data_IF_950922457692
#
_entry.id   IF_950922457692
#
_cell.length_a   1.000
_cell.length_b   1.000
_cell.length_c   1.000
_cell.angle_alpha   90.00
_cell.angle_beta   90.00
_cell.angle_gamma   90.00
#
_symmetry.space_group_name_H-M   'P 1'
#
loop_
_entity.id
_entity.type
_entity.pdbx_description
1 polymer ?
#
# COMPACT_ATOMS: atom_id res chain seq x y z
N UNK A 1 -18.44 13.92 28.32
CA UNK A 1 -16.69 13.37 29.16
C UNK A 1 -16.05 12.30 28.84
N UNK A 2 -15.29 11.69 27.98
CA UNK A 2 -14.68 10.64 27.74
C UNK A 2 -13.17 10.30 27.96
N UNK A 3 -12.72 9.45 28.66
CA UNK A 3 -11.19 9.61 29.35
C UNK A 3 -10.42 9.28 27.82
N UNK A 4 -9.52 10.48 27.76
CA UNK A 4 -8.79 10.26 27.27
C UNK A 4 -7.04 9.78 28.00
N UNK A 5 -6.70 8.49 27.78
CA UNK A 5 -5.97 7.64 28.85
C UNK A 5 -4.49 8.92 28.95
N UNK A 6 -4.85 9.63 29.89
CA UNK A 6 -3.05 10.20 30.25
C UNK A 6 -2.76 8.50 31.02
N UNK A 7 -1.50 8.41 30.25
CA UNK A 7 -0.72 7.20 30.93
C UNK A 7 -0.63 6.94 31.94
N UNK A 8 -1.47 6.34 32.83
CA UNK A 8 -1.30 5.60 34.28
C UNK A 8 -2.29 4.27 34.13
N UNK A 9 -0.83 3.46 34.98
CA UNK A 9 -0.19 2.54 35.07
C UNK A 9 -0.67 0.98 34.27
N UNK A 10 -2.13 1.11 34.02
CA UNK A 10 -2.62 0.32 32.94
C UNK A 10 -2.55 0.76 31.61
N UNK A 11 -2.47 2.08 31.31
CA UNK A 11 -1.85 2.36 30.01
C UNK A 11 -1.06 2.56 29.35
N UNK A 12 0.15 1.70 30.10
CA UNK A 12 1.69 1.23 29.67
C UNK A 12 1.28 0.68 28.76
N UNK A 13 0.39 -0.21 28.03
CA UNK A 13 0.69 -1.49 27.44
C UNK A 13 -0.03 -0.39 25.72
N UNK A 14 -0.51 0.21 25.53
CA UNK A 14 -1.33 0.80 25.14
C UNK A 14 -0.27 2.52 24.25
N UNK A 15 0.48 2.58 25.65
CA UNK A 15 1.69 3.93 24.65
C UNK A 15 2.95 3.42 24.08
N UNK A 16 3.05 1.86 25.08
CA UNK A 16 4.08 1.17 24.25
C UNK A 16 3.72 0.31 22.73
N UNK A 17 2.43 -0.29 22.53
CA UNK A 17 2.84 -0.52 20.83
C UNK A 17 1.94 0.55 20.21
N UNK A 18 1.82 1.66 20.62
CA UNK A 18 1.64 3.24 19.79
C UNK A 18 3.21 3.23 19.49
N UNK A 19 3.96 3.31 20.21
CA UNK A 19 5.58 4.10 20.16
C UNK A 19 6.29 2.84 19.58
N UNK A 20 5.73 1.61 19.71
CA UNK A 20 6.43 0.42 18.78
C UNK A 20 6.20 0.76 17.28
N UNK A 21 4.53 1.44 16.99
CA UNK A 21 3.88 1.09 15.69
C UNK A 21 4.56 2.11 15.04
N UNK A 22 4.97 3.42 15.95
CA UNK A 22 5.68 4.97 15.68
C UNK A 22 6.94 4.36 15.10
N UNK A 23 7.80 3.46 15.47
CA UNK A 23 9.25 3.37 15.42
C UNK A 23 9.29 2.80 14.03
N UNK A 24 8.50 1.39 13.84
CA UNK A 24 8.33 0.80 12.73
C UNK A 24 8.47 1.16 11.95
N UNK A 25 7.03 2.43 11.60
CA UNK A 25 6.40 3.12 10.47
C UNK A 25 7.70 4.12 10.09
N UNK A 26 8.63 4.68 11.38
CA UNK A 26 9.90 5.12 10.91
C UNK A 26 10.89 4.55 10.02
N UNK A 27 10.93 3.20 10.27
CA UNK A 27 11.85 2.30 9.71
C UNK A 27 10.91 2.07 7.88
N UNK A 28 10.06 1.60 8.20
CA UNK A 28 9.40 1.45 6.58
C UNK A 28 9.62 2.70 5.67
N UNK A 29 9.06 3.71 6.47
CA UNK A 29 9.31 5.45 5.87
C UNK A 29 11.01 5.61 4.99
N UNK A 30 11.85 5.01 6.24
CA UNK A 30 13.31 4.52 5.49
C UNK A 30 13.51 3.80 4.51
N UNK A 31 12.79 2.90 4.36
CA UNK A 31 12.99 1.65 3.28
C UNK A 31 12.23 2.31 2.08
N UNK A 32 11.59 3.22 2.10
CA UNK A 32 10.42 3.54 0.96
C UNK A 32 11.29 4.86 0.35
N UNK A 33 11.84 5.68 1.20
CA UNK A 33 12.89 6.60 0.57
C UNK A 33 13.71 6.06 0.28
N UNK A 34 14.70 4.97 0.23
CA UNK A 34 15.75 4.34 0.03
C UNK A 34 15.05 3.54 -1.54
N UNK A 35 14.00 3.04 -1.48
CA UNK A 35 13.66 2.47 -2.50
C UNK A 35 12.87 3.40 -3.64
N UNK A 36 12.28 4.57 -3.39
CA UNK A 36 12.68 5.43 -4.34
C UNK A 36 13.67 6.24 -4.83
N UNK A 37 14.24 6.59 -4.03
CA UNK A 37 16.05 7.03 -4.21
C UNK A 37 16.40 5.80 -5.56
N UNK A 38 16.30 4.72 -5.55
CA UNK A 38 17.06 3.60 -6.55
C UNK A 38 16.23 4.17 -7.51
N UNK A 39 15.01 3.88 -7.70
CA UNK A 39 14.07 4.15 -9.07
C UNK A 39 14.41 5.24 -9.32
N UNK A 40 14.37 6.72 -9.05
CA UNK A 40 14.63 7.38 -9.42
C UNK A 40 16.33 7.40 -10.47
N UNK A 41 17.33 6.68 -9.72
CA UNK A 41 18.16 6.81 -9.99
C UNK A 41 18.34 5.65 -11.34
N UNK A 42 17.92 4.21 -11.44
CA UNK A 42 17.42 3.67 -12.47
C UNK A 42 16.39 4.01 -13.72
N UNK A 43 15.93 4.83 -13.10
CA UNK A 43 14.57 5.47 -14.53
C UNK A 43 15.23 6.51 -15.40
N UNK A 44 16.26 7.46 -13.94
CA UNK A 44 17.11 8.36 -14.64
C UNK A 44 18.29 7.64 -15.80
N UNK A 45 18.46 6.64 -16.05
CA UNK A 45 19.39 6.04 -16.55
C UNK A 45 19.37 5.99 -17.90
N UNK A 46 19.21 7.00 -19.12
CA UNK A 46 19.42 7.27 -20.25
C UNK A 46 19.29 5.38 -21.10
N UNK A 47 19.64 4.85 -20.85
CA UNK A 47 19.72 3.56 -21.52
C UNK A 47 18.80 2.59 -21.73
N UNK A 48 17.43 3.03 -20.74
CA UNK A 48 16.73 1.81 -20.80
C UNK A 48 15.53 2.07 -21.76
N UNK A 49 15.22 0.89 -22.41
CA UNK A 49 13.85 0.98 -23.53
C UNK A 49 12.64 0.77 -22.67
N UNK A 50 12.41 1.75 -22.18
CA UNK A 50 10.83 2.44 -21.50
C UNK A 50 10.65 3.87 -22.21
N UNK A 51 9.27 3.32 -22.90
CA UNK A 51 8.67 4.37 -23.11
C UNK A 51 8.86 6.07 -22.50
N UNK A 52 9.18 7.11 -23.05
CA UNK A 52 9.48 8.18 -22.15
C UNK A 52 7.55 8.38 -21.29
N UNK A 53 6.44 8.72 -21.48
CA UNK A 53 4.98 8.38 -21.19
C UNK A 53 5.06 7.19 -19.95
N UNK A 54 5.50 6.05 -20.10
CA UNK A 54 5.77 5.18 -19.06
C UNK A 54 6.76 5.39 -17.90
N UNK A 55 7.74 6.26 -18.49
CA UNK A 55 9.03 6.86 -17.57
C UNK A 55 8.40 7.67 -16.30
N UNK A 56 7.56 8.89 -17.07
CA UNK A 56 7.45 9.98 -16.50
C UNK A 56 6.08 9.25 -15.55
N UNK A 57 5.20 8.45 -15.84
CA UNK A 57 4.31 8.07 -15.23
C UNK A 57 4.52 7.25 -13.73
N UNK A 58 5.78 6.57 -14.24
CA UNK A 58 6.55 6.10 -13.08
C UNK A 58 7.39 7.19 -12.15
N UNK A 59 7.66 8.21 -12.45
CA UNK A 59 8.65 9.06 -11.85
C UNK A 59 7.27 9.91 -11.15
N UNK A 60 6.07 10.28 -11.45
CA UNK A 60 4.67 10.73 -11.01
C UNK A 60 4.18 9.81 -9.97
N UNK A 61 4.06 8.63 -10.05
CA UNK A 61 3.71 7.53 -9.29
C UNK A 61 4.57 7.86 -8.05
N UNK A 62 5.95 7.27 -7.99
CA UNK A 62 6.75 7.69 -7.00
C UNK A 62 6.81 8.81 -6.42
N UNK A 63 6.78 10.37 -6.58
CA UNK A 63 6.52 11.31 -5.83
C UNK A 63 5.63 11.81 -5.05
N UNK A 64 4.03 11.23 -6.05
CA UNK A 64 3.08 11.23 -5.44
C UNK A 64 2.68 11.06 -3.75
N UNK A 65 3.59 8.97 -4.38
CA UNK A 65 3.08 8.40 -2.90
C UNK A 65 4.48 8.73 -2.07
N UNK A 66 5.13 9.12 -2.66
CA UNK A 66 6.57 10.01 -1.13
C UNK A 66 6.01 11.10 -0.29
N UNK A 67 5.18 11.42 -0.98
CA UNK A 67 4.64 13.02 -0.62
C UNK A 67 3.39 12.45 0.68
N UNK A 68 2.82 12.02 0.38
CA UNK A 68 1.33 11.04 0.76
C UNK A 68 2.71 9.93 2.32
N UNK A 69 3.41 9.05 1.96
CA UNK A 69 4.05 8.55 2.77
C UNK A 69 4.81 9.63 4.12
N UNK A 70 5.52 10.70 3.25
CA UNK A 70 5.92 11.65 4.16
C UNK A 70 5.07 12.46 4.98
N UNK A 71 3.94 12.84 4.67
CA UNK A 71 2.43 13.56 5.32
C UNK A 71 2.10 12.45 6.21
N UNK A 72 2.04 11.49 6.30
CA UNK A 72 1.89 10.45 7.44
C UNK A 72 2.53 10.02 8.47
N UNK A 73 4.24 10.19 7.90
CA UNK A 73 4.72 9.81 9.01
C UNK A 73 4.98 10.92 9.83
N UNK A 74 5.36 12.46 9.32
CA UNK A 74 5.71 13.51 10.36
C UNK A 74 4.00 13.56 10.37
N UNK A 75 2.67 13.12 10.11
CA UNK A 75 1.61 13.07 11.17
C UNK A 75 1.95 12.53 12.43
N UNK A 76 2.23 11.03 12.12
CA UNK A 76 2.32 9.80 13.04
C UNK A 76 3.35 10.78 14.15
N UNK A 77 4.54 11.39 13.75
CA UNK A 77 5.45 11.46 14.51
C UNK A 77 4.72 12.97 15.83
N UNK A 78 4.29 13.71 14.83
CA UNK A 78 3.58 14.94 15.61
C UNK A 78 2.65 14.30 16.98
N UNK A 79 1.96 13.40 16.49
CA UNK A 79 1.29 12.82 17.67
C UNK A 79 1.91 12.25 18.45
N UNK A 80 2.57 11.30 18.38
CA UNK A 80 3.33 10.70 19.09
C UNK A 80 4.26 11.87 20.18
N UNK A 81 4.72 12.93 19.39
CA UNK A 81 5.64 14.20 20.20
C UNK A 81 4.62 14.61 21.07
N UNK A 82 3.47 15.11 20.68
CA UNK A 82 2.80 15.51 21.43
C UNK A 82 1.91 14.71 22.54
N UNK A 83 1.85 13.59 22.56
CA UNK A 83 1.16 12.74 23.66
C UNK A 83 1.90 12.43 24.76
N UNK A 84 3.21 12.48 24.10
CA UNK A 84 4.32 12.20 25.40
C UNK A 84 5.03 13.19 25.92
N UNK A 85 5.12 14.60 25.17
CA UNK A 85 5.97 15.70 25.63
C UNK A 85 4.82 16.99 26.39
N UNK A 86 3.57 16.85 26.19
CA UNK A 86 2.98 17.75 26.63
C UNK A 86 2.02 17.56 26.95
N UNK A 87 1.43 18.09 28.48
CA UNK A 87 0.26 17.65 29.08
C UNK A 87 -1.04 18.21 28.56
N UNK A 88 -1.99 17.58 28.64
CA UNK A 88 -3.32 17.90 28.24
C UNK A 88 -3.49 19.02 28.15
N UNK A 89 -3.78 20.00 28.92
CA UNK A 89 -3.90 21.13 29.36
C UNK A 89 -3.65 22.58 28.42
N UNK A 90 -2.01 22.25 28.09
CA UNK A 90 -0.49 22.52 27.49
C UNK A 90 -1.36 22.50 25.91
N UNK A 91 -1.65 20.87 25.39
CA UNK A 91 -2.17 21.00 24.22
C UNK A 91 -3.16 21.28 24.06
N UNK A 92 -4.46 21.57 24.51
CA UNK A 92 -5.67 22.26 24.04
C UNK A 92 -5.49 23.66 24.62
N UNK A 93 -4.49 24.31 24.98
CA UNK A 93 -4.12 26.03 24.85
C UNK A 93 -3.07 26.45 23.65
N UNK A 94 -2.43 25.18 23.59
CA UNK A 94 -1.87 25.53 22.03
C UNK A 94 -2.34 25.23 20.78
N UNK A 95 -3.57 24.22 20.48
CA UNK A 95 -3.59 23.93 19.16
C UNK A 95 -5.16 23.54 19.23
N UNK A 96 -5.72 24.30 20.53
CA UNK A 96 -7.31 24.54 20.86
C UNK A 96 -8.19 23.02 20.64
N UNK A 97 -9.27 22.62 21.45
CA UNK A 97 -9.97 21.92 21.73
C UNK A 97 -10.56 20.83 20.37
N UNK A 98 -10.52 21.61 19.28
CA UNK A 98 -10.48 20.40 18.27
C UNK A 98 -9.81 19.91 17.30
N UNK A 99 -8.50 20.35 17.80
CA UNK A 99 -7.63 19.54 17.09
C UNK A 99 -6.74 18.58 18.21
N UNK A 100 -6.81 18.70 19.10
CA UNK A 100 -5.89 17.98 20.63
C UNK A 100 -6.70 16.91 20.53
N UNK A 101 -7.74 15.81 20.24
CA UNK A 101 -8.57 14.56 19.80
C UNK A 101 -7.72 13.95 19.16
N UNK A 102 -7.52 14.71 17.82
CA UNK A 102 -7.02 14.05 16.57
C UNK A 102 -5.57 13.79 16.51
N UNK A 103 -4.41 14.43 17.54
CA UNK A 103 -3.26 14.37 17.74
C UNK A 103 -2.97 13.50 18.81
N UNK A 104 -3.99 12.78 20.08
CA UNK A 104 -3.63 12.19 20.87
C UNK A 104 -4.48 10.09 20.81
N UNK A 105 -4.73 10.33 19.40
CA UNK A 105 -5.04 9.25 19.34
C UNK A 105 -4.15 8.14 18.11
N UNK A 106 -3.96 6.67 18.28
CA UNK A 106 -2.68 6.26 18.00
C UNK A 106 -3.29 6.05 16.47
N UNK A 107 -4.94 6.28 15.64
CA UNK A 107 -5.02 5.99 14.73
C UNK A 107 -6.40 7.38 14.02
N UNK A 108 -5.88 8.27 13.47
CA UNK A 108 -6.70 9.30 13.18
C UNK A 108 -7.21 9.38 12.16
N UNK A 109 -8.73 10.40 11.64
CA UNK A 109 -9.27 10.57 11.38
C UNK A 109 -8.32 11.79 9.91
N UNK A 110 -7.30 11.97 10.19
CA UNK A 110 -6.65 12.58 9.51
C UNK A 110 -5.28 11.96 8.74
N UNK A 111 -4.95 10.79 9.63
CA UNK A 111 -4.40 9.72 9.06
C UNK A 111 -5.17 8.79 7.88
N UNK A 112 -5.82 8.37 8.08
CA UNK A 112 -7.24 7.93 7.25
C UNK A 112 -7.02 8.53 6.02
N UNK A 113 -6.64 10.16 5.55
CA UNK A 113 -6.91 10.35 3.97
C UNK A 113 -5.69 10.11 3.64
N UNK A 114 -4.08 10.07 3.82
CA UNK A 114 -3.20 9.66 3.06
C UNK A 114 -3.30 7.95 3.14
N UNK A 115 -3.73 7.27 3.99
CA UNK A 115 -3.95 5.67 4.29
C UNK A 115 -4.74 5.13 3.06
N UNK A 116 -6.08 6.05 2.62
CA UNK A 116 -7.20 5.58 1.48
C UNK A 116 -6.20 5.68 0.12
N UNK A 117 -5.94 6.83 0.22
CA UNK A 117 -5.00 7.59 -1.32
C UNK A 117 -4.29 7.00 -1.18
N UNK A 118 -3.00 6.80 -0.57
CA UNK A 118 -2.00 5.32 -0.78
C UNK A 118 -2.68 3.57 -1.32
N UNK A 119 -3.67 3.76 -0.22
CA UNK A 119 -4.09 2.21 -1.11
C UNK A 119 -4.72 2.10 -1.94
N UNK A 120 -5.74 3.49 -3.03
CA UNK A 120 -5.98 3.47 -4.03
C UNK A 120 -5.01 3.74 -4.98
N UNK A 121 -4.03 4.59 -4.90
CA UNK A 121 -3.05 4.50 -5.80
C UNK A 121 -1.97 3.35 -5.89
N UNK A 122 -2.13 2.13 -5.06
CA UNK A 122 -1.40 0.53 -5.39
C UNK A 122 -2.34 0.15 -5.69
N UNK A 123 -4.11 -0.27 -5.33
CA UNK A 123 -4.64 -0.78 -6.11
C UNK A 123 -4.97 -0.28 -7.87
N UNK A 124 -4.82 0.87 -7.91
CA UNK A 124 -4.55 1.80 -8.99
C UNK A 124 -3.56 1.17 -10.03
N UNK A 125 -2.24 1.09 -9.51
CA UNK A 125 -1.33 0.56 -9.69
C UNK A 125 -1.29 -0.86 -10.53
N UNK A 126 -1.40 -1.78 -9.97
CA UNK A 126 -1.72 -3.02 -10.41
C UNK A 126 -3.01 -3.20 -10.84
N UNK A 127 -3.67 -2.91 -11.47
CA UNK A 127 -4.56 -2.60 -12.33
C UNK A 127 -4.13 -2.11 -13.21
N UNK A 128 -3.92 -0.63 -13.71
CA UNK A 128 -3.09 -0.82 -14.98
C UNK A 128 -2.57 -0.99 -15.19
N UNK A 129 -1.44 -2.23 -14.16
CA UNK A 129 -0.76 -2.80 -15.04
C UNK A 129 -1.13 -4.56 -15.65
N UNK A 130 -2.14 -4.60 -15.26
CA UNK A 130 -3.50 -5.77 -15.30
C UNK A 130 -3.75 -5.25 -17.09
N UNK A 131 -4.48 -4.29 -16.98
CA UNK A 131 -5.25 -3.60 -18.31
C UNK A 131 -4.19 -3.69 -19.13
N UNK A 132 -2.35 -3.09 -19.18
CA UNK A 132 -1.53 -3.09 -19.81
C UNK A 132 -1.47 -4.24 -20.66
N UNK A 133 -1.20 -5.69 -19.66
CA UNK A 133 -1.36 -6.87 -20.17
C UNK A 133 -2.27 -7.00 -21.03
N UNK A 134 -3.14 -7.11 -20.89
CA UNK A 134 -4.47 -7.53 -21.63
C UNK A 134 -4.87 -6.56 -23.35
N UNK A 135 -3.86 -5.61 -23.56
CA UNK A 135 -4.32 -5.28 -24.96
C UNK A 135 -4.12 -6.22 -25.89
N UNK A 136 -3.80 -7.31 -26.21
CA UNK A 136 -4.05 -8.11 -27.42
C UNK A 136 -4.85 -9.18 -27.63
N UNK A 137 -5.82 -9.05 -26.86
CA UNK A 137 -7.01 -9.67 -26.66
C UNK A 137 -8.04 -9.63 -27.64
N UNK A 138 -9.05 -10.69 -27.81
CA UNK A 138 -9.91 -10.68 -28.72
C UNK A 138 -11.19 -9.83 -28.17
N UNK A 139 -11.91 -9.12 -29.16
CA UNK A 139 -12.67 -7.65 -28.30
C UNK A 139 -13.59 -8.27 -26.92
N UNK A 140 -14.37 -9.42 -27.70
CA UNK A 140 -15.32 -9.94 -26.28
C UNK A 140 -14.64 -10.25 -25.32
N UNK A 141 -12.98 -10.91 -25.30
CA UNK A 141 -12.64 -11.39 -24.03
C UNK A 141 -12.72 -9.97 -23.48
N UNK A 142 -11.51 -9.01 -24.12
CA UNK A 142 -11.34 -7.93 -23.39
C UNK A 142 -12.52 -7.24 -22.66
N UNK A 143 -14.08 -7.09 -23.45
CA UNK A 143 -14.85 -6.16 -22.94
C UNK A 143 -15.31 -6.91 -21.93
N UNK A 144 -15.25 -8.68 -21.42
CA UNK A 144 -15.56 -9.03 -20.26
C UNK A 144 -14.34 -8.85 -19.06
N UNK A 145 -12.95 -8.66 -19.41
CA UNK A 145 -12.01 -8.37 -18.74
C UNK A 145 -12.03 -6.84 -18.31
N UNK A 146 -12.71 -6.00 -19.17
CA UNK A 146 -12.39 -4.44 -18.64
C UNK A 146 -13.92 -3.98 -17.91
N UNK A 147 -14.83 -5.14 -17.84
CA UNK A 147 -16.09 -4.81 -16.66
C UNK A 147 -15.64 -5.59 -15.93
N UNK A 148 -14.85 -6.67 -15.61
CA UNK A 148 -14.41 -6.78 -14.10
C UNK A 148 -13.62 -6.11 -13.47
N UNK A 149 -12.54 -5.76 -13.99
CA UNK A 149 -11.88 -4.20 -13.61
C UNK A 149 -12.34 -3.14 -13.55
N UNK A 150 -13.45 -3.01 -13.95
CA UNK A 150 -14.33 -1.55 -13.83
C UNK A 150 -15.53 -1.39 -12.49
N UNK A 151 -15.94 -3.03 -12.34
CA UNK A 151 -16.16 -3.83 -10.93
C UNK A 151 -15.44 -3.41 -10.10
N UNK A 152 -14.12 -4.53 -9.99
CA UNK A 152 -13.30 -3.90 -9.41
C UNK A 152 -13.00 -2.93 -8.53
N UNK A 153 -13.31 -1.48 -9.43
CA UNK A 153 -12.48 -0.15 -9.24
C UNK A 153 -13.95 0.52 -8.54
N UNK A 154 -15.14 0.39 -8.98
CA UNK A 154 -16.14 1.16 -8.23
C UNK A 154 -16.24 0.48 -6.71
N UNK A 155 -16.24 -0.89 -6.30
CA UNK A 155 -16.26 -1.40 -5.43
C UNK A 155 -15.19 -0.69 -4.14
N UNK A 156 -14.02 -0.72 -4.92
CA UNK A 156 -13.01 -0.21 -4.32
C UNK A 156 -12.93 1.36 -3.82
N UNK A 157 -13.61 2.19 -4.87
CA UNK A 157 -13.65 3.79 -4.56
C UNK A 157 -14.94 3.66 -3.42
N UNK A 158 -15.74 3.12 -4.07
CA UNK A 158 -17.65 3.48 -3.29
C UNK A 158 -17.09 2.94 -1.38
N UNK A 159 -16.44 1.83 -1.29
CA UNK A 159 -15.93 1.63 -0.17
C UNK A 159 -14.69 2.74 0.31
N UNK A 160 -14.01 2.97 -0.45
CA UNK A 160 -13.26 3.64 0.16
C UNK A 160 -13.28 5.21 -0.06
N UNK A 161 -14.42 5.93 -0.66
CA UNK A 161 -15.27 6.73 -0.07
C UNK A 161 -16.37 6.88 1.20
N UNK A 162 -16.53 5.99 1.46
CA UNK A 162 -17.10 5.43 2.93
C UNK A 162 -16.42 5.78 3.78
N UNK A 163 -15.51 4.87 3.31
CA UNK A 163 -14.34 5.03 4.82
C UNK A 163 -13.76 6.60 4.90
N UNK A 164 -13.80 7.29 3.99
CA UNK A 164 -13.28 8.84 4.15
C UNK A 164 -14.37 9.60 4.73
N UNK A 165 -15.47 9.55 4.51
CA UNK A 165 -16.83 10.47 5.06
C UNK A 165 -16.76 10.22 6.50
N UNK A 166 -16.05 8.64 7.07
CA UNK A 166 -15.88 8.90 8.93
C UNK A 166 -15.32 10.20 9.50
N UNK A 167 -14.59 10.69 8.64
CA UNK A 167 -13.73 11.87 8.80
C UNK A 167 -14.94 13.15 9.22
N UNK A 168 -15.82 12.70 9.03
CA UNK A 168 -16.73 14.18 8.84
C UNK A 168 -17.67 13.42 10.54
N UNK A 169 -17.68 14.41 11.52
CA UNK A 169 -18.06 13.81 12.75
C UNK A 169 -19.48 13.56 12.47
N UNK A 170 -20.78 13.80 12.03
CA UNK A 170 -22.11 13.76 11.49
C UNK A 170 -22.30 12.64 11.50
N UNK A 171 -21.46 11.66 10.63
CA UNK A 171 -21.54 10.44 9.73
C UNK A 171 -20.92 9.59 11.22
N UNK A 172 -21.97 8.31 11.75
CA UNK A 172 -22.40 7.54 12.44
C UNK A 172 -21.38 6.98 12.28
N UNK A 173 -20.86 6.48 11.39
CA UNK A 173 -20.07 4.52 11.25
C UNK A 173 -18.29 5.28 12.00
N UNK A 174 -18.06 3.86 12.53
CA UNK A 174 -17.19 3.75 12.78
C UNK A 174 -15.94 3.68 11.97
N UNK A 175 -14.51 4.04 12.17
CA UNK A 175 -13.39 4.87 11.16
C UNK A 175 -13.09 3.19 11.58
N UNK A 176 -12.78 2.38 12.24
CA UNK A 176 -12.12 1.17 12.55
C UNK A 176 -12.44 0.30 11.42
N UNK A 177 -14.42 0.20 11.47
CA UNK A 177 -15.16 -1.17 10.84
C UNK A 177 -14.62 -0.63 8.97
N UNK A 178 -14.48 0.74 8.97
CA UNK A 178 -14.50 1.15 7.48
C UNK A 178 -13.37 0.88 6.91
N UNK A 179 -12.54 0.93 7.61
CA UNK A 179 -11.22 0.80 7.81
C UNK A 179 -10.68 -1.11 6.93
N UNK A 180 -11.09 -1.30 8.35
CA UNK A 180 -11.28 -3.03 8.04
C UNK A 180 -11.93 -3.34 6.64
N UNK A 181 -13.29 -2.82 6.57
CA UNK A 181 -14.07 -3.25 5.06
C UNK A 181 -12.95 -2.63 3.72
N UNK A 182 -12.89 -1.74 4.08
CA UNK A 182 -11.83 -1.29 2.67
C UNK A 182 -10.62 -2.21 2.44
N UNK A 183 -9.60 -2.33 3.77
CA UNK A 183 -8.43 -3.27 3.33
C UNK A 183 -8.86 -5.04 2.85
N UNK A 184 -10.26 -5.39 3.73
CA UNK A 184 -11.13 -6.39 2.85
C UNK A 184 -11.52 -6.25 1.31
N UNK A 185 -11.78 -5.35 0.69
CA UNK A 185 -12.04 -5.13 -0.65
C UNK A 185 -10.72 -5.23 -1.56
N UNK A 186 -9.69 -3.86 -0.69
CA UNK A 186 -8.31 -3.92 -1.24
C UNK A 186 -7.34 -5.43 -1.60
N UNK A 187 -7.34 -6.36 -0.05
CA UNK A 187 -7.29 -8.07 -0.43
C UNK A 187 -7.52 -8.51 -1.82
N UNK A 188 -9.35 -8.49 -1.36
CA UNK A 188 -9.52 -9.24 -3.11
C UNK A 188 -9.25 -8.40 -4.01
N UNK A 189 -9.29 -7.44 -4.36
CA UNK A 189 -8.84 -6.70 -5.33
C UNK A 189 -7.91 -7.48 -5.88
N UNK A 190 -6.51 -7.35 -5.02
CA UNK A 190 -4.96 -7.55 -5.37
C UNK A 190 -4.93 -8.88 -5.41
N UNK A 191 -5.68 -9.91 -5.03
CA UNK A 191 -5.71 -11.20 -5.05
C UNK A 191 -5.77 -11.54 -6.51
N UNK A 192 -7.33 -10.67 -6.86
CA UNK A 192 -8.10 -11.15 -8.12
C UNK A 192 -7.03 -11.23 -9.19
N UNK A 193 -6.78 -9.18 -9.37
CA UNK A 193 -5.41 -8.88 -10.34
C UNK A 193 -4.16 -9.46 -10.23
N UNK A 194 -3.12 -9.87 -8.90
CA UNK A 194 -2.27 -10.89 -9.16
C UNK A 194 -2.18 -12.20 -9.70
N UNK A 195 -3.53 -12.67 -9.59
CA UNK A 195 -4.13 -13.81 -10.31
C UNK A 195 -4.19 -13.81 -11.57
N UNK A 196 -4.93 -12.75 -12.04
CA UNK A 196 -5.35 -12.66 -13.55
C UNK A 196 -3.62 -12.19 -14.32
N UNK A 197 -3.19 -11.50 -13.81
CA UNK A 197 -1.71 -11.41 -14.18
C UNK A 197 -0.28 -12.58 -14.44
N UNK A 198 -0.53 -13.18 -13.36
CA UNK A 198 0.30 -14.32 -13.24
C UNK A 198 -0.68 -15.28 -14.63
N UNK A 199 -2.13 -15.93 -14.43
CA UNK A 199 -2.54 -16.72 -15.46
C UNK A 199 -2.49 -16.10 -16.81
N UNK A 200 -2.32 -14.78 -17.31
CA UNK A 200 -1.88 -14.42 -18.38
C UNK A 200 -0.58 -14.23 -19.15
N UNK A 201 0.64 -14.06 -17.97
CA UNK A 201 1.96 -14.49 -18.31
C UNK A 201 2.17 -15.74 -18.34
N UNK A 202 1.41 -16.53 -17.49
CA UNK A 202 1.50 -18.23 -17.99
C UNK A 202 1.53 -18.78 -19.28
N UNK A 203 -0.27 -18.04 -19.70
CA UNK A 203 -0.60 -18.59 -21.00
C UNK A 203 0.15 -17.92 -21.96
N UNK A 204 0.79 -16.88 -22.32
CA UNK A 204 1.79 -16.52 -23.19
C UNK A 204 3.06 -17.39 -23.36
N UNK A 205 3.09 -17.56 -21.89
CA UNK A 205 4.80 -18.53 -22.01
C UNK A 205 4.93 -19.37 -22.76
N UNK A 206 3.34 -20.38 -22.02
CA UNK A 206 3.02 -21.76 -23.03
C UNK A 206 2.56 -21.42 -24.30
N UNK A 207 2.21 -20.40 -24.46
CA UNK A 207 2.04 -20.75 -26.21
C UNK A 207 3.20 -20.12 -26.61
N UNK A 208 3.81 -19.29 -26.40
CA UNK A 208 5.47 -19.05 -26.89
C UNK A 208 5.75 -20.57 -26.76
N UNK A 209 6.12 -20.94 -25.92
CA UNK A 209 6.99 -22.37 -25.60
C UNK A 209 6.67 -23.42 -26.74
N UNK A 210 5.44 -23.34 -27.25
CA UNK A 210 4.44 -23.98 -28.11
C UNK A 210 4.76 -23.80 -29.29
N UNK A 211 5.37 -23.13 -29.83
CA UNK A 211 5.28 -22.00 -31.17
C UNK A 211 7.24 -21.93 -31.59
N UNK A 212 8.09 -22.05 -30.21
CA UNK A 212 9.55 -21.43 -30.73
C UNK A 212 10.22 -22.24 -30.22
N UNK A 213 9.53 -23.59 -29.19
CA UNK A 213 10.32 -24.77 -28.68
C UNK A 213 10.46 -24.22 -26.91
N UNK A 214 11.51 -25.04 -27.12
CA UNK A 214 11.43 -25.30 -24.77
C UNK A 214 12.36 -24.23 -24.72
N UNK A 215 13.02 -23.51 -24.92
CA UNK A 215 14.21 -22.54 -25.27
C UNK A 215 13.87 -21.12 -24.53
N UNK A 216 12.53 -20.35 -25.05
CA UNK A 216 12.29 -19.46 -24.69
C UNK A 216 11.29 -18.55 -23.68
N UNK A 217 11.72 -19.79 -22.79
CA UNK A 217 10.64 -19.48 -21.72
C UNK A 217 11.13 -18.51 -20.61
N UNK A 218 12.41 -18.63 -20.56
CA UNK A 218 13.21 -18.17 -19.27
C UNK A 218 13.28 -17.18 -19.07
N UNK A 219 12.95 -15.88 -20.14
CA UNK A 219 12.82 -14.53 -19.06
C UNK A 219 11.82 -14.21 -18.78
N UNK A 220 10.76 -14.73 -19.24
CA UNK A 220 9.16 -14.77 -18.36
C UNK A 220 8.99 -15.29 -17.07
N UNK A 221 9.94 -16.01 -16.82
CA UNK A 221 9.76 -16.57 -15.44
C UNK A 221 10.63 -15.80 -14.07
N UNK A 222 11.49 -14.68 -14.80
CA UNK A 222 11.75 -13.69 -13.59
C UNK A 222 10.68 -12.28 -14.01
N UNK A 223 9.90 -12.29 -14.54
CA UNK A 223 8.65 -10.94 -14.84
C UNK A 223 7.98 -11.95 -13.69
N UNK A 224 7.62 -13.10 -13.92
CA UNK A 224 6.68 -13.84 -13.03
C UNK A 224 6.90 -13.56 -11.55
N UNK A 225 7.91 -14.29 -11.74
CA UNK A 225 8.92 -14.37 -10.16
C UNK A 225 8.88 -12.81 -9.42
N UNK A 226 9.22 -11.79 -9.95
CA UNK A 226 8.84 -10.59 -9.93
C UNK A 226 7.74 -9.85 -8.82
N UNK A 227 6.68 -10.70 -9.90
CA UNK A 227 5.35 -9.72 -10.11
C UNK A 227 4.93 -11.01 -8.54
N UNK A 228 4.88 -12.29 -8.47
CA UNK A 228 5.10 -13.11 -7.29
C UNK A 228 5.25 -12.28 -6.04
N UNK A 229 6.55 -12.35 -5.68
CA UNK A 229 7.33 -11.91 -4.82
C UNK A 229 6.72 -10.33 -4.29
N UNK A 230 6.08 -9.71 -5.14
CA UNK A 230 5.54 -8.47 -4.89
C UNK A 230 3.85 -8.40 -4.26
N UNK A 231 3.43 -9.21 -4.94
CA UNK A 231 2.23 -9.56 -4.45
C UNK A 231 1.85 -10.24 -3.04
N UNK A 232 2.70 -11.37 -2.95
CA UNK A 232 2.41 -11.74 -1.70
C UNK A 232 2.92 -10.50 -0.40
N UNK A 233 3.78 -9.84 -0.59
CA UNK A 233 4.01 -8.79 0.14
C UNK A 233 2.58 -8.09 0.48
N UNK A 234 1.65 -7.67 -0.40
CA UNK A 234 0.55 -6.98 -0.05
C UNK A 234 -0.28 -8.39 0.11
N UNK A 235 -0.87 -8.79 -0.36
CA UNK A 235 -1.36 -10.08 0.40
C UNK A 235 -1.09 -10.86 1.71
N UNK A 236 -0.15 -10.96 2.07
CA UNK A 236 0.61 -11.55 3.50
C UNK A 236 0.17 -10.44 4.05
N UNK A 237 0.51 -8.94 4.00
CA UNK A 237 -0.11 -7.72 5.04
C UNK A 237 -1.33 -7.34 5.09
N UNK A 238 -2.45 -7.18 4.14
CA UNK A 238 -3.54 -7.13 4.54
C UNK A 238 -4.18 -8.63 5.10
N UNK A 239 -3.81 -9.70 4.82
CA UNK A 239 -4.55 -10.82 5.70
C UNK A 239 -3.91 -10.55 6.94
N UNK A 240 -2.69 -10.44 7.39
CA UNK A 240 -1.95 -9.55 8.55
C UNK A 240 -3.18 -9.18 9.58
N UNK A 241 -3.53 -7.49 8.99
CA UNK A 241 -4.43 -6.51 9.61
C UNK A 241 -5.79 -7.47 9.65
N UNK A 242 -6.56 -7.68 8.61
CA UNK A 242 -7.61 -9.17 8.81
C UNK A 242 -7.24 -9.50 10.17
N UNK A 243 -7.03 -10.56 10.37
CA UNK A 243 -6.33 -11.28 11.26
C UNK A 243 -6.62 -10.35 12.78
N UNK A 244 -5.65 -9.49 12.58
CA UNK A 244 -5.43 -8.98 13.89
C UNK A 244 -6.89 -7.76 14.39
N UNK A 245 -7.28 -7.74 13.35
CA UNK A 245 -8.92 -6.51 13.65
C UNK A 245 -10.12 -7.83 13.71
N UNK A 246 -10.23 -8.53 13.21
CA UNK A 246 -10.86 -9.72 13.78
C UNK A 246 -10.73 -10.51 15.01
N UNK A 247 -9.18 -10.59 15.88
CA UNK A 247 -8.81 -11.44 17.12
C UNK A 247 -9.67 -10.39 18.18
N UNK A 248 -9.23 -8.35 17.47
CA UNK A 248 -9.46 -7.86 18.60
C UNK A 248 -10.94 -7.95 19.27
N UNK A 249 -12.18 -7.89 17.87
CA UNK A 249 -13.42 -7.90 18.34
C UNK A 249 -14.01 -8.87 18.91
N UNK A 250 -13.43 -10.34 18.76
CA UNK A 250 -13.99 -11.59 19.24
C UNK A 250 -13.26 -11.77 20.77
N UNK A 251 -12.63 -10.99 21.47
CA UNK A 251 -12.50 -11.24 22.58
C UNK A 251 -13.37 -10.69 23.86
N UNK A 252 -14.05 -9.85 23.35
CA UNK A 252 -15.17 -9.69 24.38
C UNK A 252 -14.88 -8.78 25.78
N UNK A 253 -13.70 -8.06 25.83
CA UNK A 253 -13.28 -7.11 26.76
C UNK A 253 -12.95 -6.15 26.39
N UNK A 254 -13.50 -5.02 26.92
CA UNK A 254 -13.12 -3.19 26.97
C UNK A 254 -11.90 -3.16 26.92
N UNK A 255 -11.60 -2.64 26.35
CA UNK A 255 -10.20 -1.87 26.15
C UNK A 255 -8.64 -2.73 26.07
N UNK A 256 -8.85 -3.32 25.27
CA UNK A 256 -7.06 -4.12 24.86
C UNK A 256 -7.07 -4.64 23.74
N UNK A 257 -7.67 -3.26 22.34
CA UNK A 257 -7.46 -3.49 21.21
C UNK A 257 -5.90 -2.95 20.59
N UNK A 258 -4.61 -3.06 21.71
CA UNK A 258 -3.60 -2.44 21.33
C UNK A 258 -2.57 -2.54 20.22
N UNK A 259 -2.69 -4.13 19.95
CA UNK A 259 -1.55 -4.63 19.23
C UNK A 259 -1.81 -4.92 17.50
N UNK A 260 -3.41 -4.26 17.33
CA UNK A 260 -3.30 -4.07 15.98
C UNK A 260 -2.90 -2.22 15.62
N UNK A 261 -2.28 -1.75 16.33
CA UNK A 261 -1.41 -0.38 16.13
C UNK A 261 -0.26 -0.65 15.36
N UNK A 262 0.60 -0.96 16.14
CA UNK A 262 1.90 -1.61 15.04
C UNK A 262 0.98 -1.27 13.19
N UNK A 263 0.24 -2.78 13.04
CA UNK A 263 0.06 -2.77 11.76
C UNK A 263 -0.60 -2.03 11.37
N UNK A 264 -1.76 -1.10 12.08
CA UNK A 264 -2.20 -0.13 11.29
C UNK A 264 -1.10 0.77 10.90
N UNK A 265 -0.16 1.29 11.78
CA UNK A 265 1.15 2.33 11.48
C UNK A 265 1.51 1.86 9.59
N UNK A 266 2.11 0.37 9.84
CA UNK A 266 3.14 -0.10 8.54
C UNK A 266 2.05 0.22 8.33
N UNK A 267 0.83 -0.04 8.00
CA UNK A 267 -0.07 -0.67 6.55
C UNK A 267 0.01 0.60 5.58
N UNK A 268 0.61 2.22 5.67
CA UNK A 268 0.30 2.45 4.54
C UNK A 268 1.54 2.44 4.01
N UNK A 269 2.83 2.35 4.68
CA UNK A 269 3.90 2.65 4.11
C UNK A 269 4.69 1.15 3.27
N UNK A 270 3.33 -0.08 3.92
CA UNK A 270 3.67 -1.56 2.73
C UNK A 270 2.87 -1.05 1.65
N UNK A 271 1.97 -0.47 1.67
CA UNK A 271 1.20 -0.16 0.52
C UNK A 271 1.90 0.65 -0.58
N UNK A 272 2.77 1.25 0.20
CA UNK A 272 3.99 2.67 -0.57
C UNK A 272 5.04 1.67 -1.35
N UNK A 273 5.66 0.75 -0.61
CA UNK A 273 7.08 -0.13 -0.64
C UNK A 273 6.30 -1.48 -1.43
N UNK A 274 5.22 -1.85 -1.84
CA UNK A 274 4.93 -2.89 -2.81
C UNK A 274 5.05 -2.55 -4.52
N UNK A 275 4.15 -1.59 -4.72
CA UNK A 275 4.34 -1.39 -6.27
C UNK A 275 5.75 -0.59 -6.31
N UNK A 276 6.62 0.32 -5.40
CA UNK A 276 7.94 0.92 -5.92
C UNK A 276 8.71 -0.71 -6.13
N UNK A 277 8.40 -1.61 -5.44
CA UNK A 277 9.26 -2.87 -5.25
C UNK A 277 9.40 -3.39 -6.72
N UNK A 278 8.01 -3.32 -7.33
CA UNK A 278 7.70 -4.22 -8.81
C UNK A 278 8.27 -3.19 -9.55
N UNK A 279 8.53 -1.61 -9.57
CA UNK A 279 9.12 -0.18 -10.41
C UNK A 279 10.35 -0.85 -10.47
N UNK A 280 11.01 -0.62 -9.86
CA UNK A 280 12.46 -1.32 -8.94
C UNK A 280 13.22 -2.42 -9.55
N UNK A 281 12.10 -3.48 -9.47
CA UNK A 281 12.71 -4.75 -10.13
C UNK A 281 12.40 -4.51 -11.82
N UNK A 282 11.55 -3.81 -11.76
CA UNK A 282 11.28 -3.88 -13.79
C UNK A 282 12.38 -3.22 -13.99
N UNK A 283 13.03 -2.02 -13.32
CA UNK A 283 13.65 -1.18 -14.11
C UNK A 283 15.48 -1.66 -14.05
N UNK A 284 15.65 -2.39 -12.83
CA UNK A 284 16.76 -3.56 -13.04
C UNK A 284 16.40 -4.44 -13.37
N UNK A 285 15.70 -4.97 -13.80
CA UNK A 285 15.71 -6.22 -14.87
C UNK A 285 15.91 -5.69 -16.24
N UNK A 286 15.41 -4.52 -17.04
CA UNK A 286 16.05 -3.31 -18.27
C UNK A 286 17.43 -2.90 -18.13
N UNK A 287 18.29 -2.70 -16.56
CA UNK A 287 19.24 -2.11 -16.27
C UNK A 287 20.50 -3.04 -16.46
N UNK A 288 20.20 -4.60 -16.94
CA UNK A 288 21.31 -5.50 -17.18
C UNK A 288 20.63 -6.64 -18.10
N UNK A 289 21.26 -5.73 -19.48
CA UNK A 289 20.98 -6.56 -20.68
C UNK A 289 22.14 -7.54 -20.36
N UNK A 290 21.10 -9.24 -20.39
CA UNK A 290 21.54 -10.27 -21.07
C UNK A 290 23.16 -10.05 -21.75
N UNK A 291 24.12 -9.94 -21.09
CA UNK A 291 26.01 -10.35 -21.29
C UNK A 291 25.81 -11.61 -22.16
N UNK A 292 25.22 -11.85 -23.67
CA UNK A 292 25.55 -13.00 -24.20
C UNK A 292 25.59 -12.64 -25.90
N UNK A 293 25.96 -11.22 -26.23
CA UNK A 293 25.94 -10.52 -27.34
C UNK A 293 27.09 -10.08 -27.75
N UNK A 294 28.23 -10.27 -27.13
CA UNK A 294 29.85 -10.05 -26.82
C UNK A 294 30.86 -11.06 -27.42
N UNK A 295 30.34 -12.41 -27.99
CA UNK A 295 31.54 -13.54 -28.31
C UNK A 295 31.23 -13.64 -30.00
N UNK A 296 30.51 -12.93 -30.91
CA UNK A 296 30.63 -13.27 -32.17
C UNK A 296 30.57 -12.08 -32.95
N UNK A 297 31.23 -11.69 -32.97
CA UNK A 297 32.26 -11.00 -34.32
C UNK A 297 33.59 -11.33 -34.38
#
# INVERSE_FOLDING_TARGET
>A
MSNIPIINKNGSSFAVYWLIGSFLSGVAYGIELTLAANCFYLLGKSSQNISKRTRRFHFAFIIYNCLLGTAAFAYTMAGVIIATILSRDALIAKVGVYWAPTLTVPFSAVELIPTVLVTWSADGFMLWRCVMLYQGISPLNRLAFMFVVVVLTLASLGVGICGLLTVIPTIPWEQNQMLFRFQTASLIINGIVSTLIICRITYHRRYLQKVFGKGYGKPYMKVIAICIESAMLALVWDILFIILSQTADRAGLPSTDTEIFPVIKLLIHVNIIYPMLIIFRVAQGKAFPDETTSTII
#
